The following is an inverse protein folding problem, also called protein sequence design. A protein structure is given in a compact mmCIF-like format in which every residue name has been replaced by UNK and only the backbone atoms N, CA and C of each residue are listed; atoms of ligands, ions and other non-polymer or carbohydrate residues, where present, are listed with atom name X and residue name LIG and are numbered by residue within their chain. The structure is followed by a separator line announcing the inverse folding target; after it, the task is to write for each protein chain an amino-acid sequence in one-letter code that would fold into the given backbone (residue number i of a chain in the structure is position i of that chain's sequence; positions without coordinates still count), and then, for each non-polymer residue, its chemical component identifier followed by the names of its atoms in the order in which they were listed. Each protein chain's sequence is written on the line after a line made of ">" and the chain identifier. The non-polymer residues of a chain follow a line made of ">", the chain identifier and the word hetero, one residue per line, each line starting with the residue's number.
data_IF_016940723938
#
_entry.id   IF_016940723938
#
_cell.length_a   1.000
_cell.length_b   1.000
_cell.length_c   1.000
_cell.angle_alpha   90.00
_cell.angle_beta   90.00
_cell.angle_gamma   90.00
#
_symmetry.space_group_name_H-M   'P 1'
#
loop_
_entity.id
_entity.type
_entity.pdbx_description
1 polymer ?
#
# COMPACT_ATOMS: atom_id res chain seq x y z
N UNK A 1 -20.53 12.78 7.72
CA UNK A 1 -21.36 11.98 7.48
C UNK A 1 -20.31 10.92 6.89
N UNK A 2 -20.21 9.65 7.23
CA UNK A 2 -19.73 8.70 6.79
C UNK A 2 -20.00 7.46 5.67
N UNK A 3 -19.30 8.01 4.56
CA UNK A 3 -19.85 7.47 3.03
C UNK A 3 -19.41 6.06 3.09
N UNK A 4 -18.66 5.45 3.78
CA UNK A 4 -18.47 4.02 3.43
C UNK A 4 -19.56 3.58 4.96
N UNK A 5 -19.49 3.87 5.80
CA UNK A 5 -20.92 3.35 6.80
C UNK A 5 -22.33 3.63 6.24
N UNK A 6 -22.64 4.32 5.82
CA UNK A 6 -24.00 4.79 4.59
C UNK A 6 -23.90 3.57 3.53
N UNK A 7 -22.66 3.36 3.06
CA UNK A 7 -22.61 2.02 1.69
C UNK A 7 -23.24 0.97 2.88
N UNK A 8 -22.43 0.42 3.52
CA UNK A 8 -22.44 -1.12 4.72
C UNK A 8 -23.97 -0.69 4.87
N UNK A 9 -24.88 0.32 5.49
CA UNK A 9 -25.85 0.03 6.09
C UNK A 9 -26.80 -0.09 4.33
N UNK A 10 -26.22 0.48 3.53
CA UNK A 10 -27.40 0.61 2.43
C UNK A 10 -27.07 -1.12 1.33
N UNK A 11 -25.93 -1.66 1.82
CA UNK A 11 -26.19 -3.45 0.97
C UNK A 11 -26.54 -4.05 2.41
N UNK A 12 -26.93 -3.73 3.25
CA UNK A 12 -27.78 -5.05 4.76
C UNK A 12 -28.86 -4.53 4.63
N UNK A 13 -29.62 -3.10 3.79
CA UNK A 13 -30.60 -3.09 4.00
C UNK A 13 -30.97 -3.46 2.17
N UNK A 14 -30.32 -3.31 1.43
CA UNK A 14 -30.82 -3.79 0.06
C UNK A 14 -31.08 -5.38 -0.23
N UNK A 15 -30.25 -6.13 1.12
CA UNK A 15 -30.23 -7.65 0.89
C UNK A 15 -31.30 -7.91 2.20
N UNK A 16 -31.69 -7.37 2.86
CA UNK A 16 -33.20 -7.31 3.80
C UNK A 16 -34.73 -6.57 2.98
N UNK A 17 -34.51 -6.42 2.03
CA UNK A 17 -35.55 -5.96 1.21
C UNK A 17 -35.56 -7.23 -0.05
N UNK A 18 -34.23 -7.20 -0.60
CA UNK A 18 -34.34 -8.16 -1.27
C UNK A 18 -32.90 -9.26 -1.47
N UNK A 19 -34.06 -10.89 -0.61
CA UNK A 19 -32.52 -11.69 -0.45
C UNK A 19 -31.80 -12.33 -1.41
N UNK A 20 -32.24 -12.10 -3.23
CA UNK A 20 -31.36 -12.75 -4.34
C UNK A 20 -30.96 -12.10 -4.67
N UNK A 21 -30.48 -10.28 -3.71
CA UNK A 21 -29.28 -9.76 -4.13
C UNK A 21 -27.80 -10.07 -3.53
N UNK A 22 -27.87 -11.38 -2.67
CA UNK A 22 -27.02 -12.00 -2.04
C UNK A 22 -26.35 -13.11 -3.08
N UNK A 23 -26.83 -13.27 -4.19
CA UNK A 23 -26.39 -13.85 -5.84
C UNK A 23 -25.78 -13.04 -6.23
N UNK A 24 -25.97 -12.18 -6.37
CA UNK A 24 -24.74 -10.66 -7.13
C UNK A 24 -23.44 -10.52 -6.14
N UNK A 25 -23.45 -10.49 -4.75
CA UNK A 25 -22.46 -10.10 -3.99
C UNK A 25 -21.99 -11.57 -3.42
N UNK A 26 -21.59 -12.54 -4.35
CA UNK A 26 -21.53 -13.65 -3.35
C UNK A 26 -19.30 -13.33 -3.51
N UNK A 27 -19.00 -12.67 -4.27
CA UNK A 27 -17.40 -11.99 -4.27
C UNK A 27 -17.39 -10.79 -2.38
N UNK A 28 -17.99 -10.42 -1.66
CA UNK A 28 -18.26 -9.25 -0.79
C UNK A 28 -18.20 -10.42 0.74
N UNK A 29 -17.75 -10.00 0.91
CA UNK A 29 -17.46 -10.93 2.47
C UNK A 29 -17.77 -10.82 3.80
N UNK A 30 -18.25 -11.08 4.53
CA UNK A 30 -18.78 -10.30 5.76
C UNK A 30 -17.37 -9.24 6.31
N UNK A 31 -16.23 -10.25 6.60
CA UNK A 31 -15.00 -8.84 7.20
C UNK A 31 -14.60 -7.97 6.27
N UNK A 32 -15.37 -7.86 4.93
CA UNK A 32 -15.51 -6.53 4.39
C UNK A 32 -16.10 -5.33 5.13
N UNK A 33 -16.87 -5.85 5.97
CA UNK A 33 -17.79 -4.88 6.64
C UNK A 33 -16.76 -4.30 7.71
N UNK A 34 -16.74 -2.80 8.14
CA UNK A 34 -16.37 -2.35 9.07
C UNK A 34 -16.88 -2.95 10.42
N UNK A 35 -17.79 -2.40 10.76
CA UNK A 35 -18.61 -2.93 12.28
C UNK A 35 -19.19 -4.32 12.56
N UNK A 36 -18.84 -4.68 13.50
CA UNK A 36 -18.57 -6.01 13.41
C UNK A 36 -20.53 -6.77 13.43
N UNK A 37 -21.23 -5.35 13.75
CA UNK A 37 -22.49 -6.12 14.06
C UNK A 37 -23.08 -6.05 12.32
N UNK A 38 -22.52 -5.47 11.44
CA UNK A 38 -22.61 -5.81 10.10
C UNK A 38 -22.10 -6.71 9.22
N UNK A 39 -20.55 -7.07 9.97
CA UNK A 39 -20.57 -8.51 9.57
C UNK A 39 -21.10 -9.85 9.67
N UNK A 40 -20.93 -9.80 11.28
CA UNK A 40 -22.23 -10.83 11.15
C UNK A 40 -23.79 -10.87 11.20
N UNK A 41 -24.71 -9.32 10.80
CA UNK A 41 -25.92 -9.67 10.22
C UNK A 41 -25.68 -9.93 8.37
N UNK A 42 -24.24 -9.56 7.69
CA UNK A 42 -24.22 -10.16 6.47
C UNK A 42 -23.38 -11.69 6.57
N UNK A 43 -22.92 -11.99 7.71
CA UNK A 43 -23.02 -13.12 7.70
C UNK A 43 -24.06 -14.35 7.70
N UNK A 44 -24.40 -13.74 8.47
CA UNK A 44 -26.08 -14.88 9.01
C UNK A 44 -27.25 -14.68 7.88
N UNK A 45 -27.47 -13.51 7.16
CA UNK A 45 -28.08 -13.45 5.97
C UNK A 45 -27.24 -14.32 4.45
N UNK A 46 -26.13 -14.80 4.43
CA UNK A 46 -25.17 -15.47 3.73
C UNK A 46 -25.53 -17.13 4.13
N UNK A 47 -25.64 -17.23 5.93
CA UNK A 47 -26.13 -18.41 5.98
C UNK A 47 -27.42 -19.19 5.97
N UNK A 48 -28.26 -17.97 5.93
CA UNK A 48 -29.56 -18.17 5.81
C UNK A 48 -30.28 -18.63 4.65
N UNK A 49 -29.40 -18.23 3.28
CA UNK A 49 -29.30 -18.14 1.93
C UNK A 49 -28.58 -19.72 1.67
N UNK A 50 -27.84 -19.98 2.25
CA UNK A 50 -27.21 -21.36 2.34
C UNK A 50 -27.97 -22.51 2.60
N UNK A 51 -28.68 -22.64 3.94
CA UNK A 51 -29.91 -22.88 4.04
C UNK A 51 -30.90 -23.27 3.75
N UNK A 52 -30.93 -22.82 2.42
CA UNK A 52 -32.63 -22.79 2.06
C UNK A 52 -34.09 -21.81 2.58
N UNK A 53 -33.19 -20.97 3.35
CA UNK A 53 -34.83 -20.35 3.76
C UNK A 53 -35.96 -19.61 2.73
N UNK A 54 -36.98 -19.96 3.11
CA UNK A 54 -38.29 -19.86 2.18
C UNK A 54 -38.63 -18.36 1.29
N UNK A 55 -37.66 -17.33 2.21
CA UNK A 55 -37.32 -16.12 1.55
C UNK A 55 -36.74 -15.86 0.44
N UNK A 56 -35.68 -17.26 0.30
CA UNK A 56 -35.25 -16.73 -0.98
C UNK A 56 -35.98 -17.34 -2.17
N UNK A 57 -36.60 -18.34 -1.85
CA UNK A 57 -37.13 -18.98 -2.85
C UNK A 57 -38.58 -18.66 -3.72
N UNK A 58 -39.07 -17.69 -2.76
CA UNK A 58 -40.66 -17.17 -2.95
C UNK A 58 -40.20 -16.28 -4.01
N UNK A 59 -41.56 -16.18 -5.17
CA UNK A 59 -41.41 -14.83 -5.76
C UNK A 59 -42.36 -13.82 -5.09
N UNK A 60 -42.68 -13.99 -4.15
CA UNK A 60 -43.58 -13.19 -3.33
C UNK A 60 -43.02 -11.96 -2.41
N UNK A 61 -43.72 -11.14 -1.34
CA UNK A 61 -42.79 -10.32 -0.85
C UNK A 61 -42.00 -10.66 0.37
N UNK A 62 -40.92 -10.35 0.71
CA UNK A 62 -40.05 -11.05 1.81
C UNK A 62 -40.61 -11.33 3.00
N UNK A 63 -40.46 -12.14 3.83
CA UNK A 63 -41.60 -12.09 4.85
C UNK A 63 -40.45 -12.15 6.07
N UNK A 64 -41.43 -11.56 7.18
CA UNK A 64 -40.34 -10.70 8.61
C UNK A 64 -40.05 -11.95 9.02
N UNK A 65 -40.39 -13.11 8.64
CA UNK A 65 -39.60 -14.14 9.07
C UNK A 65 -37.59 -13.89 8.71
N UNK A 66 -37.30 -13.61 7.56
CA UNK A 66 -36.12 -13.42 7.14
C UNK A 66 -35.23 -12.26 7.87
N UNK A 67 -36.37 -11.42 8.22
CA UNK A 67 -35.45 -10.36 9.42
C UNK A 67 -35.18 -10.53 10.58
N UNK A 68 -36.38 -11.28 11.32
CA UNK A 68 -36.20 -11.82 12.80
C UNK A 68 -34.90 -12.71 12.79
N UNK A 69 -35.15 -13.52 12.15
CA UNK A 69 -34.00 -15.19 11.71
C UNK A 69 -32.49 -14.49 11.72
N UNK A 70 -32.69 -13.53 10.55
CA UNK A 70 -30.85 -12.93 10.10
C UNK A 70 -30.86 -12.19 11.77
N UNK A 71 -31.66 -11.71 12.41
CA UNK A 71 -31.13 -10.76 13.70
C UNK A 71 -30.72 -11.62 14.61
N UNK A 72 -31.61 -12.98 15.13
CA UNK A 72 -31.71 -14.28 15.61
C UNK A 72 -30.05 -14.85 15.61
N UNK A 73 -29.99 -15.21 14.68
CA UNK A 73 -28.50 -15.90 14.02
C UNK A 73 -27.73 -14.82 14.32
N UNK A 74 -27.41 -13.42 13.91
CA UNK A 74 -26.32 -12.54 14.13
C UNK A 74 -25.93 -12.49 15.34
N UNK A 75 -27.19 -12.28 16.33
CA UNK A 75 -27.70 -11.84 17.48
C UNK A 75 -26.52 -13.08 18.68
N UNK A 76 -26.33 -14.29 18.02
CA UNK A 76 -25.56 -15.28 18.85
C UNK A 76 -23.98 -15.16 18.87
N UNK A 77 -23.65 -13.91 17.80
CA UNK A 77 -22.28 -13.83 17.72
C UNK A 77 -21.80 -11.86 18.15
N UNK A 78 -23.10 -11.31 18.32
CA UNK A 78 -22.70 -10.07 18.81
C UNK A 78 -23.73 -9.38 19.59
N UNK A 79 -23.88 -8.18 20.12
CA UNK A 79 -24.59 -7.75 20.72
C UNK A 79 -25.19 -6.29 20.57
N UNK A 80 -26.14 -6.18 20.83
CA UNK A 80 -27.08 -4.85 19.97
C UNK A 80 -27.69 -4.61 19.00
N UNK A 81 -27.45 -5.99 18.33
CA UNK A 81 -28.16 -5.92 17.16
C UNK A 81 -30.18 -6.05 17.40
N UNK A 82 -30.68 -4.93 16.80
CA UNK A 82 -31.99 -5.57 16.96
C UNK A 82 -32.80 -5.66 16.26
N UNK A 83 -34.22 -5.82 16.19
CA UNK A 83 -35.36 -5.90 15.22
C UNK A 83 -35.40 -3.86 14.26
N UNK A 84 -35.33 -3.45 15.78
CA UNK A 84 -35.59 -1.94 15.54
C UNK A 84 -34.32 -1.39 14.36
N UNK A 85 -33.26 -1.93 14.76
CA UNK A 85 -31.86 -2.08 14.09
C UNK A 85 -32.30 -1.87 12.38
N UNK A 86 -32.48 -3.52 12.44
CA UNK A 86 -32.83 -3.95 10.87
C UNK A 86 -33.20 -3.01 10.06
N UNK A 87 -34.53 -2.61 10.91
CA UNK A 87 -35.94 -1.78 10.16
C UNK A 87 -35.22 -0.23 9.81
N UNK A 88 -33.59 -0.22 10.50
CA UNK A 88 -33.36 1.30 9.90
C UNK A 88 -32.02 0.93 8.92
N UNK A 89 -31.99 -0.54 8.97
CA UNK A 89 -30.69 -0.46 7.36
C UNK A 89 -31.81 -0.44 6.43
N UNK A 90 -33.04 -1.26 6.60
CA UNK A 90 -33.70 -1.34 5.54
C UNK A 90 -33.80 -0.03 5.04
N UNK A 91 -34.60 0.97 5.74
CA UNK A 91 -34.65 2.83 5.61
C UNK A 91 -33.29 3.15 4.95
N UNK A 92 -32.47 3.00 5.29
CA UNK A 92 -31.15 3.22 4.96
C UNK A 92 -30.96 3.21 3.15
N UNK A 93 -31.19 1.89 3.07
CA UNK A 93 -31.22 1.35 1.72
C UNK A 93 -32.13 2.09 0.61
N UNK A 94 -31.42 3.07 -0.33
CA UNK A 94 -32.30 3.96 -1.09
C UNK A 94 -33.07 3.16 -2.43
N UNK A 95 -31.96 2.10 -2.91
CA UNK A 95 -32.65 1.26 -3.73
C UNK A 95 -31.68 -0.36 -3.76
N UNK A 96 -32.90 -1.58 -3.63
CA UNK A 96 -32.33 -3.02 -3.21
C UNK A 96 -31.19 -3.03 -4.62
N UNK A 97 -31.88 -2.42 -5.70
CA UNK A 97 -31.04 -3.18 -7.48
C UNK A 97 -29.98 -3.06 -7.41
N UNK A 98 -28.91 -1.39 -6.37
CA UNK A 98 -27.92 -1.47 -6.64
C UNK A 98 -27.43 -1.85 -5.60
N UNK A 99 -27.33 -3.12 -4.87
CA UNK A 99 -26.40 -3.76 -3.77
C UNK A 99 -25.24 -3.96 -4.35
N UNK A 100 -25.23 -4.40 -5.74
CA UNK A 100 -23.15 -4.61 -6.46
C UNK A 100 -22.81 -3.33 -5.99
N UNK A 101 -22.93 -2.10 -6.21
CA UNK A 101 -22.51 -0.89 -6.44
C UNK A 101 -22.18 -0.54 -5.24
N UNK A 102 -23.36 -0.59 -3.97
CA UNK A 102 -22.83 -0.17 -2.52
C UNK A 102 -21.78 -1.39 -1.89
N UNK A 103 -21.65 -2.78 -2.13
CA UNK A 103 -20.58 -3.55 -1.69
C UNK A 103 -19.67 -3.45 -2.56
N UNK A 104 -19.35 -2.59 -3.56
CA UNK A 104 -18.08 -1.93 -4.08
C UNK A 104 -17.35 -1.41 -3.23
N UNK A 105 -18.29 -0.51 -2.63
CA UNK A 105 -17.74 0.99 -1.92
C UNK A 105 -17.02 0.27 -0.06
N UNK A 106 -17.94 -0.93 0.05
CA UNK A 106 -17.60 -1.52 1.35
C UNK A 106 -16.37 -2.19 1.19
N UNK A 107 -16.27 -2.97 -0.37
CA UNK A 107 -15.23 -3.60 -0.54
C UNK A 107 -13.75 -2.57 -0.79
N UNK A 108 -13.87 -1.13 -1.58
CA UNK A 108 -13.15 -0.23 -1.37
C UNK A 108 -12.63 -0.34 0.09
N UNK A 109 -13.57 0.81 0.72
CA UNK A 109 -13.02 0.93 2.43
C UNK A 109 -12.20 -0.23 3.10
N UNK A 110 -12.57 -1.86 2.55
CA UNK A 110 -12.18 -2.64 3.43
C UNK A 110 -10.51 -3.36 2.67
N UNK A 111 -10.11 -3.08 1.80
CA UNK A 111 -8.65 -3.33 1.22
C UNK A 111 -8.21 -1.46 1.36
N UNK A 112 -8.60 -0.53 1.72
CA UNK A 112 -7.70 0.37 2.76
C UNK A 112 -7.97 0.20 3.81
N UNK A 113 -8.65 -0.74 4.38
CA UNK A 113 -8.42 -0.95 5.60
C UNK A 113 -6.96 -2.06 5.74
N UNK A 114 -7.51 -3.03 5.10
CA UNK A 114 -6.82 -4.33 4.99
C UNK A 114 -5.01 -3.36 4.59
N UNK A 115 -4.80 -3.26 3.66
CA UNK A 115 -3.10 -2.29 3.62
C UNK A 115 -2.95 -1.42 4.73
N UNK A 116 -4.07 -0.72 5.23
CA UNK A 116 -3.62 -0.17 6.33
C UNK A 116 -2.65 -0.89 7.67
N UNK A 117 -3.25 -1.86 7.82
CA UNK A 117 -3.48 -2.85 8.89
C UNK A 117 -1.99 -3.56 8.94
N UNK A 118 -2.06 -4.20 7.46
CA UNK A 118 -1.04 -4.78 7.00
C UNK A 118 0.37 -3.61 7.41
N UNK A 119 0.47 -2.50 6.57
CA UNK A 119 1.58 -1.24 6.69
C UNK A 119 1.61 -1.21 8.33
N UNK A 120 0.74 -0.91 9.09
CA UNK A 120 1.47 -0.39 10.85
C UNK A 120 1.85 -1.92 11.47
N UNK A 121 1.71 -3.86 10.73
CA UNK A 121 2.40 -4.10 11.27
C UNK A 121 3.89 -4.23 10.69
N UNK A 122 3.96 -4.07 9.84
CA UNK A 122 5.89 -3.74 9.16
C UNK A 122 6.33 -2.94 9.57
N UNK A 123 5.78 -1.40 10.09
CA UNK A 123 6.37 -0.59 10.50
C UNK A 123 6.62 -1.02 12.31
N UNK A 124 5.36 -1.82 13.00
CA UNK A 124 6.04 -1.86 14.63
C UNK A 124 7.21 -3.14 14.49
N UNK A 125 7.31 -3.79 13.46
CA UNK A 125 8.20 -5.18 13.07
C UNK A 125 9.28 -4.20 13.22
N UNK A 126 9.66 -3.56 12.23
CA UNK A 126 10.48 -2.75 11.66
C UNK A 126 11.50 -2.22 12.42
N UNK A 127 10.63 -1.12 13.96
CA UNK A 127 10.77 -0.69 14.43
C UNK A 127 11.12 -1.23 15.90
N UNK A 128 10.61 -2.36 16.22
CA UNK A 128 11.02 -3.67 16.90
C UNK A 128 12.39 -4.26 17.18
N UNK A 129 12.53 -4.63 15.71
CA UNK A 129 13.90 -5.02 15.10
C UNK A 129 14.64 -4.06 14.95
N UNK A 130 14.84 -2.98 14.75
CA UNK A 130 15.77 -1.78 14.98
C UNK A 130 16.29 -1.62 16.35
N UNK A 131 15.48 -2.34 17.25
CA UNK A 131 15.49 -1.69 18.78
C UNK A 131 16.84 -2.91 19.19
N UNK A 132 16.61 -4.50 18.40
CA UNK A 132 17.52 -5.52 18.80
C UNK A 132 17.88 -5.99 17.87
N UNK A 133 18.19 -5.27 16.94
CA UNK A 133 19.54 -5.43 15.62
C UNK A 133 19.38 -6.36 14.86
N UNK A 134 17.64 -7.05 14.68
CA UNK A 134 16.94 -7.85 14.00
C UNK A 134 16.20 -7.28 12.83
N UNK A 135 16.61 -8.30 11.49
CA UNK A 135 15.15 -7.64 10.63
C UNK A 135 14.22 -8.62 9.94
N UNK A 136 14.87 -9.82 10.46
CA UNK A 136 13.49 -11.61 9.73
C UNK A 136 12.59 -10.74 10.15
N UNK A 137 12.03 -10.34 11.23
CA UNK A 137 10.60 -9.65 11.17
C UNK A 137 10.00 -8.69 10.00
N UNK A 138 11.07 -7.94 10.12
CA UNK A 138 10.82 -6.63 9.02
C UNK A 138 10.51 -6.91 7.31
N UNK A 139 11.71 -7.96 7.10
CA UNK A 139 11.61 -8.42 6.17
C UNK A 139 10.02 -9.41 5.67
N UNK A 140 9.95 -10.12 7.12
CA UNK A 140 8.29 -11.16 6.78
C UNK A 140 7.74 -10.42 6.31
N UNK A 141 7.11 -9.33 6.95
CA UNK A 141 5.68 -9.11 7.10
C UNK A 141 5.58 -7.57 5.77
N UNK A 142 7.43 -7.56 5.49
CA UNK A 142 7.18 -7.01 3.79
C UNK A 142 6.46 -7.91 2.86
N UNK A 143 7.00 -9.20 3.02
CA UNK A 143 6.58 -10.19 2.05
C UNK A 143 5.33 -10.90 2.65
N UNK A 144 4.81 -10.74 3.32
CA UNK A 144 3.19 -10.72 3.81
C UNK A 144 2.56 -9.95 3.25
N UNK A 145 3.00 -8.39 3.37
CA UNK A 145 2.12 -7.34 2.75
C UNK A 145 2.43 -7.32 1.39
N UNK A 146 3.21 -7.64 0.67
CA UNK A 146 3.37 -8.00 -0.87
C UNK A 146 2.42 -8.74 -1.53
N UNK A 147 2.06 -10.28 -0.64
CA UNK A 147 1.24 -11.28 -1.07
C UNK A 147 0.06 -10.75 -1.05
N UNK A 148 -0.29 -9.92 0.04
CA UNK A 148 -1.74 -9.62 -0.13
C UNK A 148 -1.72 -8.35 -1.01
N UNK A 149 -1.24 -7.65 -1.47
CA UNK A 149 -1.40 -6.49 -2.20
C UNK A 149 -1.43 -7.17 -3.42
N UNK A 150 -1.08 -8.50 -3.95
CA UNK A 150 -1.13 -9.48 -5.03
C UNK A 150 -2.26 -10.03 -4.99
N UNK A 151 -2.79 -10.48 -3.94
CA UNK A 151 -4.03 -11.16 -3.98
C UNK A 151 -5.15 -9.66 -4.06
N UNK A 152 -4.71 -8.99 -3.42
CA UNK A 152 -5.91 -8.08 -3.67
C UNK A 152 -6.08 -7.58 -4.84
N UNK A 153 -4.90 -7.25 -5.84
CA UNK A 153 -4.94 -7.10 -6.90
C UNK A 153 -6.12 -7.70 -8.23
N UNK A 154 -5.39 -9.57 -7.80
CA UNK A 154 -6.38 -10.29 -8.62
C UNK A 154 -7.50 -10.53 -8.12
N UNK A 155 -8.03 -10.01 -6.98
CA UNK A 155 -9.66 -10.19 -6.95
C UNK A 155 -10.16 -8.68 -6.89
N UNK A 156 -9.22 -7.66 -7.22
CA UNK A 156 -10.09 -6.65 -7.48
C UNK A 156 -10.25 -6.52 -9.32
N UNK A 157 -9.45 -7.34 -10.06
CA UNK A 157 -8.99 -7.45 -11.04
C UNK A 157 -7.83 -6.31 -12.16
N UNK A 158 -7.26 -5.67 -11.10
CA UNK A 158 -5.58 -5.05 -11.30
C UNK A 158 -4.83 -5.50 -11.83
N UNK A 159 -3.72 -5.34 -12.85
CA UNK A 159 -2.84 -5.83 -12.73
C UNK A 159 -1.73 -5.48 -11.64
N UNK A 160 -1.21 -6.62 -11.35
CA UNK A 160 -0.14 -5.60 -10.31
C UNK A 160 1.34 -5.49 -10.61
N UNK A 161 0.95 -3.92 -10.85
CA UNK A 161 1.99 -3.60 -11.27
C UNK A 161 3.19 -2.20 -10.63
N UNK A 162 3.50 -2.40 -10.12
CA UNK A 162 4.41 -1.61 -9.24
C UNK A 162 4.91 0.04 -10.42
N UNK A 163 4.00 1.00 -9.83
CA UNK A 163 3.57 2.23 -10.32
C UNK A 163 4.60 3.21 -9.61
N UNK A 164 4.94 4.90 -9.86
CA UNK A 164 5.61 5.32 -8.80
C UNK A 164 4.05 6.17 -8.93
N UNK A 165 3.56 7.07 -7.37
CA UNK A 165 3.00 8.02 -7.75
C UNK A 165 3.50 9.21 -8.62
N UNK A 166 2.55 10.06 -8.95
CA UNK A 166 3.16 11.48 -9.08
C UNK A 166 3.14 12.45 -7.91
N UNK A 167 2.89 12.21 -6.94
CA UNK A 167 3.24 13.07 -6.21
C UNK A 167 3.50 11.80 -4.79
N UNK A 168 4.65 11.83 -4.23
CA UNK A 168 4.79 10.88 -3.03
C UNK A 168 3.99 11.40 -2.08
N UNK A 169 3.79 10.72 -0.90
CA UNK A 169 3.30 10.77 0.48
C UNK A 169 4.59 11.55 0.97
N UNK A 170 4.09 13.29 1.66
CA UNK A 170 5.56 13.43 2.62
C UNK A 170 4.95 13.30 3.90
N UNK A 171 5.81 11.88 4.19
CA UNK A 171 6.00 11.66 5.39
C UNK A 171 6.97 12.06 6.20
N UNK A 172 6.74 12.94 7.45
CA UNK A 172 7.83 13.10 8.02
C UNK A 172 8.88 12.15 9.11
N UNK A 173 9.87 11.26 8.79
CA UNK A 173 10.44 10.00 9.29
C UNK A 173 9.75 10.57 10.82
N UNK A 174 9.89 9.83 12.04
CA UNK A 174 10.12 10.11 13.11
C UNK A 174 11.54 10.17 13.88
N UNK A 175 11.64 10.39 14.13
CA UNK A 175 13.50 11.04 15.02
C UNK A 175 13.52 9.31 15.73
N UNK A 176 14.43 8.70 15.19
CA UNK A 176 15.13 7.55 16.23
C UNK A 176 15.37 8.17 18.05
N UNK A 177 14.93 7.40 18.78
CA UNK A 177 15.48 7.74 20.22
C UNK A 177 16.83 7.91 19.95
N UNK A 178 17.11 8.75 20.61
CA UNK A 178 18.77 9.73 20.66
C UNK A 178 19.74 8.50 20.70
N UNK A 179 19.61 7.72 22.39
CA UNK A 179 20.42 6.11 22.25
C UNK A 179 20.45 5.65 21.54
N UNK A 180 19.36 5.08 20.31
CA UNK A 180 19.60 4.37 19.53
C UNK A 180 20.23 5.27 18.06
N UNK A 181 20.08 6.70 17.99
CA UNK A 181 20.59 7.55 16.59
C UNK A 181 22.15 7.22 17.19
N UNK A 182 22.79 7.79 18.21
CA UNK A 182 23.95 7.60 18.47
C UNK A 182 24.80 6.75 18.53
N UNK A 183 24.33 5.83 18.81
CA UNK A 183 24.87 3.76 18.75
C UNK A 183 25.11 3.79 17.26
N UNK A 184 23.87 3.93 16.26
CA UNK A 184 23.69 3.94 15.02
C UNK A 184 25.31 4.56 14.25
N UNK A 185 25.44 6.23 14.61
CA UNK A 185 26.02 7.20 14.01
C UNK A 185 27.39 6.62 14.67
N UNK A 186 27.64 5.68 16.01
CA UNK A 186 29.06 5.19 16.57
C UNK A 186 29.83 4.12 15.90
N UNK A 187 28.54 3.40 14.95
CA UNK A 187 28.84 2.30 14.25
C UNK A 187 29.25 2.59 12.91
N UNK A 188 28.58 3.57 12.39
CA UNK A 188 29.11 4.28 10.99
C UNK A 188 30.69 4.92 11.13
N UNK A 189 30.94 5.62 12.45
CA UNK A 189 32.28 6.02 12.42
C UNK A 189 33.45 5.36 12.41
N UNK A 190 33.20 4.41 13.07
CA UNK A 190 33.98 3.46 13.32
C UNK A 190 33.90 2.46 12.24
N UNK A 191 33.20 2.44 11.53
CA UNK A 191 32.97 1.24 9.85
C UNK A 191 34.22 2.48 9.09
N UNK A 192 33.96 3.76 9.21
CA UNK A 192 34.89 4.84 8.14
C UNK A 192 36.08 4.48 8.90
N UNK A 193 36.06 4.91 9.85
CA UNK A 193 37.66 4.79 10.93
C UNK A 193 38.56 3.49 10.01
N UNK A 194 37.98 2.62 10.42
CA UNK A 194 38.48 0.94 10.07
C UNK A 194 39.16 1.34 8.51
N UNK A 195 37.99 1.51 7.79
CA UNK A 195 38.07 1.66 6.02
C UNK A 195 39.52 2.59 5.90
N UNK A 196 39.51 3.60 6.22
CA UNK A 196 40.78 4.23 6.28
C UNK A 196 41.78 3.79 6.77
N UNK A 197 41.94 3.11 7.69
CA UNK A 197 42.75 2.33 8.93
C UNK A 197 43.58 1.31 7.76
N UNK A 198 42.61 0.45 7.08
CA UNK A 198 43.14 -0.87 6.50
C UNK A 198 42.42 -0.77 4.97
N UNK A 199 43.35 -1.26 4.37
CA UNK A 199 42.78 -1.72 3.07
C UNK A 199 41.44 -2.60 2.91
N UNK A 200 40.44 -2.42 3.82
CA UNK A 200 38.93 -3.63 3.52
C UNK A 200 37.74 -2.70 2.80
N UNK A 201 38.36 -1.72 1.94
CA UNK A 201 37.34 -1.63 0.80
C UNK A 201 36.69 -2.74 0.20
N UNK A 202 37.38 -3.11 -0.58
CA UNK A 202 36.69 -4.62 -0.89
C UNK A 202 35.75 -5.48 -0.64
N UNK A 203 35.87 -5.71 1.11
CA UNK A 203 34.49 -6.54 1.56
C UNK A 203 33.51 -5.38 1.32
N UNK A 204 33.38 -4.34 1.04
CA UNK A 204 32.17 -3.61 1.61
C UNK A 204 31.52 -3.11 0.38
N UNK A 205 32.37 -2.80 -0.36
CA UNK A 205 32.09 -1.79 -1.81
C UNK A 205 31.04 -2.89 -2.56
N UNK A 206 31.17 -3.86 -2.48
CA UNK A 206 29.87 -4.15 -3.26
C UNK A 206 29.03 -4.09 -3.08
N UNK A 207 28.05 -4.14 -1.63
CA UNK A 207 26.97 -4.27 -1.44
C UNK A 207 26.52 -3.26 -0.17
N UNK A 208 27.58 -2.90 0.08
CA UNK A 208 26.83 -0.95 0.91
C UNK A 208 27.30 -0.11 -0.06
N UNK A 209 26.10 0.86 0.22
CA UNK A 209 26.06 1.99 -0.61
C UNK A 209 25.92 3.27 0.21
N UNK A 210 26.24 4.86 -0.26
CA UNK A 210 26.37 5.87 0.55
C UNK A 210 25.02 6.26 0.81
N UNK A 211 23.91 5.56 0.55
CA UNK A 211 22.84 5.88 0.66
C UNK A 211 22.05 4.74 2.68
N UNK A 212 22.85 4.11 2.35
CA UNK A 212 22.66 2.93 3.65
C UNK A 212 23.05 3.93 5.07
N UNK A 213 23.94 4.68 5.03
CA UNK A 213 23.89 5.77 6.10
C UNK A 213 23.35 6.79 6.62
N UNK A 214 23.11 6.86 8.21
CA UNK A 214 22.12 7.37 8.82
C UNK A 214 22.28 9.04 8.65
N UNK A 215 23.83 9.19 9.09
CA UNK A 215 24.24 10.44 8.66
C UNK A 215 25.02 10.99 7.13
N UNK A 216 24.40 11.91 6.29
CA UNK A 216 24.81 12.53 4.75
C UNK A 216 26.40 12.29 4.80
N UNK A 217 26.87 12.76 5.59
CA UNK A 217 28.19 13.39 5.66
C UNK A 217 29.01 11.90 5.80
N UNK A 218 28.39 11.31 6.49
CA UNK A 218 29.37 8.97 6.81
C UNK A 218 28.98 9.00 4.95
N UNK A 219 27.68 9.21 4.74
CA UNK A 219 27.78 8.19 3.55
C UNK A 219 28.39 8.74 2.41
N UNK A 220 28.62 10.56 2.69
CA UNK A 220 29.46 10.98 1.35
C UNK A 220 31.44 10.83 1.83
N UNK A 221 31.51 10.60 2.77
CA UNK A 221 32.58 10.18 3.12
C UNK A 221 32.68 8.46 2.80
N UNK A 222 32.32 7.50 2.97
CA UNK A 222 32.10 6.36 1.98
C UNK A 222 31.96 6.26 0.34
N UNK A 223 31.56 7.40 -0.02
CA UNK A 223 31.58 7.42 -1.58
C UNK A 223 33.10 8.28 -1.79
N UNK A 224 33.73 9.02 -0.97
CA UNK A 224 35.10 9.22 -1.46
C UNK A 224 35.75 8.27 -0.94
N UNK A 225 35.75 7.28 -0.25
CA UNK A 225 36.37 5.68 -0.12
C UNK A 225 36.47 5.05 -1.38
N UNK A 226 34.89 4.80 -1.28
CA UNK A 226 34.74 3.96 -2.86
C UNK A 226 35.37 4.44 -4.31
N UNK A 227 35.73 6.26 -4.10
CA UNK A 227 36.38 6.54 -5.10
C UNK A 227 37.88 6.59 -5.21
N UNK A 228 38.44 6.92 -4.12
CA UNK A 228 39.51 6.28 -4.06
C UNK A 228 39.97 4.58 -4.70
N UNK A 229 39.54 3.35 -3.66
CA UNK A 229 39.33 2.68 -3.91
C UNK A 229 39.15 1.98 -5.84
N UNK A 230 37.99 2.59 -6.22
CA UNK A 230 38.16 2.39 -7.69
C UNK A 230 39.31 2.72 -8.53
N UNK A 231 39.07 3.98 -8.34
CA UNK A 231 40.70 4.41 -8.90
C UNK A 231 41.73 3.87 -8.57
N UNK A 232 42.25 2.71 -7.59
CA UNK A 232 43.49 1.70 -6.94
C UNK A 232 44.04 2.71 -6.44
N UNK A 233 44.26 4.36 -6.12
CA UNK A 233 44.59 4.94 -5.15
C UNK A 233 44.70 4.66 -3.70
N UNK A 234 45.74 5.04 -2.90
CA UNK A 234 45.76 4.39 -2.17
C UNK A 234 44.79 5.51 -0.89
N UNK A 235 43.80 4.47 0.38
CA UNK A 235 43.30 5.17 1.17
C UNK A 235 44.30 5.63 2.43
N UNK A 236 44.22 6.95 2.78
CA UNK A 236 44.67 7.14 3.75
C UNK A 236 43.49 8.70 4.31
N UNK A 237 44.38 9.28 5.74
CA UNK A 237 43.61 10.67 5.89
C UNK A 237 43.42 11.37 4.69
N UNK A 238 45.01 12.22 3.81
CA UNK A 238 45.72 12.69 3.37
C UNK A 238 44.56 12.88 2.53
N UNK A 239 44.56 11.41 1.69
CA UNK A 239 44.08 11.20 0.32
C UNK A 239 42.41 11.32 0.23
N UNK A 240 41.80 11.16 1.51
CA UNK A 240 40.17 11.33 1.83
C UNK A 240 40.37 12.68 1.88
N UNK A 241 40.71 13.47 2.78
CA UNK A 241 40.79 14.93 2.64
C UNK A 241 40.64 15.26 1.42
N UNK A 242 41.94 14.93 0.67
CA UNK A 242 41.89 15.62 -0.69
C UNK A 242 40.52 15.33 -1.35
N UNK A 243 40.19 14.07 -1.69
CA UNK A 243 38.51 13.48 -2.28
C UNK A 243 37.21 14.18 -1.52
N UNK A 244 37.48 14.80 -0.17
CA UNK A 244 36.42 15.38 0.50
C UNK A 244 36.25 16.55 0.19
N UNK A 245 37.67 17.36 -0.29
CA UNK A 245 37.48 18.82 -0.65
C UNK A 245 37.54 19.05 -1.91
N UNK A 246 37.83 18.09 -3.31
CA UNK A 246 37.48 18.19 -4.39
C UNK A 246 35.96 17.89 -4.52
N UNK A 247 35.34 16.96 -3.91
CA UNK A 247 34.08 16.78 -4.30
C UNK A 247 32.84 18.16 -3.99
N UNK A 248 33.56 18.88 -2.96
CA UNK A 248 32.69 20.53 -2.26
C UNK A 248 32.33 20.01 -0.75
N UNK A 249 32.86 19.09 -0.33
CA UNK A 249 32.09 18.63 1.16
C UNK A 249 32.48 19.52 2.62
N UNK A 250 33.74 20.45 2.30
CA UNK A 250 34.24 21.21 3.12
C UNK A 250 33.99 22.25 3.02
N UNK A 251 33.84 22.60 1.55
CA UNK A 251 33.39 23.94 1.04
C UNK A 251 31.51 24.52 1.27
N UNK A 252 31.32 23.25 1.10
CA UNK A 252 29.17 23.42 1.49
C UNK A 252 29.22 23.42 2.30
N UNK A 253 29.83 23.07 3.21
CA UNK A 253 29.31 22.67 4.93
C UNK A 253 29.05 21.47 5.29
N UNK A 254 29.21 20.21 4.48
CA UNK A 254 28.12 18.83 4.60
C UNK A 254 29.24 18.45 5.92
N UNK A 255 30.78 18.73 5.45
CA UNK A 255 31.33 17.85 6.78
C UNK A 255 32.38 19.45 6.98
N UNK A 256 32.38 19.16 8.59
CA UNK A 256 32.79 20.24 9.19
C UNK A 256 34.66 19.44 9.43
N UNK A 257 35.80 20.50 9.39
CA UNK A 257 36.98 20.08 9.83
C UNK A 257 37.43 18.98 10.86
N UNK A 258 36.75 19.67 11.75
CA UNK A 258 36.68 18.98 13.12
C UNK A 258 36.08 17.35 13.32
N UNK A 259 34.99 17.43 12.57
CA UNK A 259 34.36 16.14 12.02
C UNK A 259 35.23 14.94 11.81
N UNK A 260 35.83 15.87 10.64
CA UNK A 260 36.27 14.77 9.33
C UNK A 260 37.72 13.95 10.15
N UNK A 261 38.13 14.70 11.49
CA UNK A 261 39.06 14.85 11.80
C UNK A 261 38.80 13.50 13.37
N UNK A 262 37.69 13.75 13.98
CA UNK A 262 37.39 12.87 15.33
C UNK A 262 37.11 11.48 13.95
N UNK A 263 35.95 11.64 12.94
CA UNK A 263 36.21 9.91 12.41
C UNK A 263 37.67 9.77 11.89
N UNK A 264 38.89 10.13 11.24
CA UNK A 264 39.69 9.76 11.08
C UNK A 264 40.85 9.21 11.97
N UNK A 265 40.50 10.29 13.22
CA UNK A 265 41.73 10.17 14.37
C UNK A 265 40.82 8.79 15.35
N UNK A 266 39.64 8.51 15.17
CA UNK A 266 38.67 7.41 16.07
C UNK A 266 39.33 5.92 15.52
N UNK A 267 39.75 5.07 16.59
CA UNK A 267 39.89 3.69 16.47
C UNK A 267 39.13 2.57 16.07
N UNK A 268 39.36 2.48 14.86
CA UNK A 268 38.40 1.48 14.18
C UNK A 268 38.56 0.19 14.98
N UNK A 269 37.67 -0.08 16.12
CA UNK A 269 37.89 -1.42 16.54
C UNK A 269 36.72 -2.57 15.99
N UNK A 270 37.00 -3.22 14.87
CA UNK A 270 36.39 -5.01 14.83
C UNK A 270 37.16 -4.97 13.14
N UNK A 271 36.39 -5.48 12.21
CA UNK A 271 36.14 -5.66 11.18
C UNK A 271 35.22 -5.47 10.40
N UNK A 272 35.53 -4.92 9.50
CA UNK A 272 35.06 -4.25 7.95
C UNK A 272 34.10 -4.72 7.44
N UNK A 273 33.63 -5.47 7.40
CA UNK A 273 32.24 -6.87 6.92
C UNK A 273 31.14 -6.61 8.12
N UNK A 274 31.72 -6.79 9.33
CA UNK A 274 31.19 -6.76 10.60
C UNK A 274 30.05 -5.77 11.04
N UNK A 275 30.70 -4.46 10.96
CA UNK A 275 30.50 -2.96 10.62
C UNK A 275 29.70 -2.91 9.75
N UNK A 276 30.21 -2.92 8.08
CA UNK A 276 29.19 -2.64 7.26
C UNK A 276 27.72 -3.58 7.59
N UNK A 277 27.73 -4.52 8.01
CA UNK A 277 26.69 -5.48 8.54
C UNK A 277 25.70 -4.41 8.80
N UNK A 278 26.32 -4.32 10.14
CA UNK A 278 25.79 -3.44 10.90
C UNK A 278 24.69 -2.14 10.46
N UNK A 279 25.53 -1.21 9.52
CA UNK A 279 25.02 -0.15 9.22
C UNK A 279 23.89 -0.66 7.70
N UNK A 280 24.11 -1.74 6.90
CA UNK A 280 23.19 -2.47 6.59
C UNK A 280 21.88 -2.71 7.37
N UNK A 281 22.07 -3.39 8.28
CA UNK A 281 20.68 -4.03 9.36
C UNK A 281 20.29 -2.43 9.53
N UNK A 282 20.63 -1.37 9.89
CA UNK A 282 20.50 -0.04 10.24
C UNK A 282 19.36 0.39 8.89
N UNK A 283 20.46 0.34 7.89
CA UNK A 283 19.44 1.19 6.19
C UNK A 283 18.34 0.24 6.34
N UNK A 284 18.49 -1.32 5.99
CA UNK A 284 17.12 -2.28 6.30
C UNK A 284 15.87 -1.83 7.14
N UNK A 285 16.38 -1.49 8.59
CA UNK A 285 14.96 -1.49 9.31
C UNK A 285 14.47 -0.10 9.07
N UNK A 286 15.46 1.26 8.58
CA UNK A 286 14.61 2.55 8.45
C UNK A 286 13.99 2.16 7.13
N UNK A 287 14.90 1.74 5.62
CA UNK A 287 13.86 1.48 5.17
C UNK A 287 12.56 0.96 4.67
N UNK A 288 12.27 0.08 5.75
CA UNK A 288 11.19 -1.05 5.80
C UNK A 288 10.02 0.06 6.94
N UNK A 289 10.95 0.80 7.31
CA UNK A 289 9.65 1.64 8.44
C UNK A 289 9.39 2.86 7.51
N UNK A 290 10.25 3.02 6.79
CA UNK A 290 9.74 4.58 5.70
C UNK A 290 8.94 4.13 4.82
N UNK A 291 8.86 2.54 3.82
CA UNK A 291 8.15 2.07 3.25
C UNK A 291 6.34 1.78 3.81
N UNK A 292 6.68 1.31 5.12
CA UNK A 292 5.42 0.64 5.80
C UNK A 292 4.84 2.01 6.07
N UNK A 293 5.72 3.55 5.72
CA UNK A 293 4.94 4.61 6.43
C UNK A 293 3.76 5.64 5.28
N UNK A 294 4.56 5.27 4.25
CA UNK A 294 4.49 5.30 2.76
C UNK A 294 2.91 4.91 2.32
N UNK A 295 3.00 3.25 2.45
CA UNK A 295 1.84 2.37 1.86
C UNK A 295 0.93 3.11 2.98
N UNK A 296 1.13 3.06 4.43
CA UNK A 296 0.21 3.75 5.29
C UNK A 296 -0.82 4.91 4.90
N UNK A 297 0.32 5.86 4.30
CA UNK A 297 -0.52 7.28 4.03
C UNK A 297 -1.22 6.90 2.76
N UNK A 298 -0.86 6.03 1.96
CA UNK A 298 -1.52 6.06 0.46
C UNK A 298 -2.67 4.96 1.07
N UNK A 299 -2.81 4.22 1.93
CA UNK A 299 -3.91 3.46 2.43
C UNK A 299 -4.74 4.63 3.10
N UNK A 300 -4.25 5.59 3.75
CA UNK A 300 -5.52 6.46 4.65
C UNK A 300 -5.70 7.82 3.81
N UNK A 301 -5.55 7.44 2.42
CA UNK A 301 -6.47 8.51 1.60
C UNK A 301 -7.42 7.67 0.57
N UNK A 302 -8.76 7.85 1.34
CA UNK A 302 -9.70 7.35 0.71
C UNK A 302 -10.42 7.54 -0.42
N UNK A 303 -9.51 8.77 -1.29
CA UNK A 303 -9.81 9.11 -2.31
C UNK A 303 -9.03 8.39 -3.53
N UNK A 304 -8.15 7.68 -2.60
CA UNK A 304 -7.31 6.58 -3.71
C UNK A 304 -8.14 5.52 -4.22
N UNK A 305 -8.17 5.27 -5.99
CA UNK A 305 -8.63 3.98 -6.14
C UNK A 305 -7.69 2.95 -5.55
N UNK A 306 -8.48 1.60 -5.30
CA UNK A 306 -7.66 0.46 -5.01
C UNK A 306 -6.85 0.15 -5.48
N UNK A 307 -6.93 -0.16 -6.86
CA UNK A 307 -6.17 -0.15 -8.46
C UNK A 307 -4.56 0.64 -8.11
N UNK A 308 -5.14 2.07 -7.94
CA UNK A 308 -3.68 2.83 -7.57
C UNK A 308 -2.94 2.86 -6.24
N UNK A 309 -4.08 2.41 -5.20
CA UNK A 309 -3.06 2.04 -3.75
C UNK A 309 -2.34 0.93 -4.27
N UNK A 310 -2.76 0.05 -4.56
CA UNK A 310 -2.15 -1.42 -4.68
C UNK A 310 -0.33 -1.09 -5.41
N UNK A 311 -0.91 -0.41 -6.35
CA UNK A 311 0.44 -0.06 -7.47
C UNK A 311 1.47 0.49 -7.10
N UNK A 312 1.24 1.85 -6.24
CA UNK A 312 2.05 2.60 -5.83
C UNK A 312 2.12 1.89 -4.04
N UNK A 313 1.46 0.97 -3.55
CA UNK A 313 2.01 0.45 -2.57
C UNK A 313 3.38 -0.97 -2.80
N UNK A 314 3.03 -1.41 -3.98
CA UNK A 314 3.90 -1.76 -4.59
C UNK A 314 5.06 -1.36 -4.75
N UNK A 315 5.25 -0.34 -5.51
CA UNK A 315 6.41 0.49 -6.17
C UNK A 315 6.94 1.24 -4.79
N UNK A 316 6.31 1.63 -3.80
CA UNK A 316 6.88 1.72 -2.35
C UNK A 316 7.56 0.84 -1.43
N UNK A 317 7.48 -0.65 -1.35
CA UNK A 317 8.07 -1.73 -1.55
C UNK A 317 9.30 -2.34 -2.33
N UNK A 318 8.89 -1.48 -3.39
CA UNK A 318 10.58 -2.07 -4.27
C UNK A 318 11.91 -1.40 -3.84
N UNK A 319 11.81 -0.25 -3.01
CA UNK A 319 12.98 0.35 -2.48
C UNK A 319 13.24 -0.41 -1.19
N UNK A 320 12.44 -1.25 -0.48
CA UNK A 320 13.13 -2.57 0.33
C UNK A 320 13.53 -3.42 -0.21
N UNK A 321 12.79 -4.02 -1.46
CA UNK A 321 13.30 -4.94 -2.42
C UNK A 321 14.99 -5.06 -2.21
N UNK A 322 15.14 -3.73 -3.26
CA UNK A 322 16.53 -3.49 -3.29
C UNK A 322 17.74 -3.51 -1.96
N UNK A 323 17.29 -3.42 -1.27
CA UNK A 323 18.37 -3.09 -0.11
C UNK A 323 18.51 -4.55 0.41
N UNK A 324 17.18 -5.38 0.47
CA UNK A 324 17.37 -6.69 1.11
C UNK A 324 18.10 -7.52 0.07
N UNK A 325 18.31 -7.53 -1.83
CA UNK A 325 18.87 -8.17 -2.48
C UNK A 325 20.40 -7.91 -1.96
N UNK A 326 20.75 -6.40 -1.89
CA UNK A 326 21.90 -6.20 -1.20
C UNK A 326 22.96 -6.70 0.08
N UNK A 327 21.76 -6.98 0.91
CA UNK A 327 21.87 -7.30 2.35
C UNK A 327 21.82 -9.50 2.06
N UNK A 328 21.27 -9.58 0.91
CA UNK A 328 21.30 -11.34 1.05
C UNK A 328 22.80 -11.27 0.04
N UNK A 329 23.51 -10.67 -0.58
CA UNK A 329 24.75 -10.97 -1.18
C UNK A 329 25.36 -10.72 -0.63
N UNK A 330 25.73 -9.52 0.69
CA UNK A 330 26.36 -9.11 1.88
C UNK A 330 26.55 -10.88 2.81
N UNK A 331 25.43 -11.60 2.94
CA UNK A 331 25.35 -13.19 3.59
C UNK A 331 26.05 -13.78 3.17
N UNK A 332 26.24 -13.87 1.66
CA UNK A 332 26.47 -15.46 0.45
C UNK A 332 25.44 -16.21 0.28
N UNK A 333 24.19 -15.64 0.76
CA UNK A 333 23.10 -16.58 -0.10
C UNK A 333 22.95 -15.71 -1.21
N UNK A 334 22.95 -15.96 -2.53
CA UNK A 334 22.16 -15.91 -3.95
C UNK A 334 20.91 -15.75 -3.50
N UNK A 335 20.05 -15.20 -4.19
CA UNK A 335 18.48 -15.02 -4.07
C UNK A 335 17.82 -16.07 -5.19
N UNK A 336 18.15 -17.47 -4.23
CA UNK A 336 16.95 -18.53 -5.00
C UNK A 336 15.59 -17.35 -5.11
N UNK A 337 15.61 -16.27 -6.14
CA UNK A 337 14.31 -15.94 -6.51
C UNK A 337 12.93 -16.90 -6.41
N UNK A 338 12.19 -16.95 -5.38
CA UNK A 338 11.32 -17.70 -5.14
C UNK A 338 10.22 -17.72 -6.72
N UNK A 339 10.72 -19.11 -6.70
CA UNK A 339 9.93 -19.77 -8.03
C UNK A 339 8.29 -19.39 -7.89
N UNK A 340 8.18 -18.49 -8.41
CA UNK A 340 6.38 -18.18 -8.52
C UNK A 340 5.67 -19.56 -8.91
N UNK A 341 4.54 -20.06 -7.32
CA UNK A 341 4.32 -21.29 -7.48
C UNK A 341 3.67 -21.40 -8.74
N UNK A 342 4.03 -22.76 -9.23
CA UNK A 342 2.97 -22.82 -10.71
C UNK A 342 1.97 -23.15 -10.20
N UNK A 343 1.17 -22.26 -11.37
CA UNK A 343 -0.32 -21.90 -11.51
C UNK A 343 -1.04 -23.65 -11.37
N UNK A 344 -1.62 -23.56 -10.16
CA UNK A 344 -2.43 -24.74 -9.67
C UNK A 344 -3.86 -25.16 -11.11
N UNK A 345 -3.85 -26.11 -11.51
CA UNK A 345 -4.78 -26.21 -12.49
C UNK A 345 -5.99 -26.18 -11.79
N UNK A 346 -6.63 -25.02 -11.36
CA UNK A 346 -8.01 -25.36 -10.68
C UNK A 346 -8.51 -24.39 -9.84
N UNK A 347 -9.18 -23.27 -10.29
CA UNK A 347 -10.06 -21.96 -10.25
C UNK A 347 -10.95 -21.81 -10.91
N UNK A 348 -12.33 -21.55 -10.45
CA UNK A 348 -13.48 -21.53 -11.54
C UNK A 348 -13.13 -20.47 -12.73
N UNK A 349 -13.81 -20.24 -13.37
CA UNK A 349 -13.97 -19.67 -15.00
C UNK A 349 -13.91 -18.21 -14.76
N UNK A 350 -13.28 -17.82 -15.28
CA UNK A 350 -12.88 -16.13 -15.47
C UNK A 350 -14.25 -15.44 -16.19
N UNK A 351 -15.37 -15.88 -15.61
CA UNK A 351 -16.95 -15.31 -16.15
C UNK A 351 -16.89 -14.27 -15.57
N UNK A 352 -16.52 -13.85 -13.93
CA UNK A 352 -16.50 -12.77 -12.74
C UNK A 352 -16.13 -11.74 -13.59
N UNK A 353 -14.50 -11.69 -14.36
CA UNK A 353 -14.53 -10.94 -14.45
C UNK A 353 -15.24 -9.97 -15.48
N UNK A 354 -15.88 -10.25 -16.12
CA UNK A 354 -16.56 -9.70 -17.04
C UNK A 354 -17.74 -8.27 -16.58
N UNK A 355 -17.56 -8.33 -15.66
CA UNK A 355 -18.79 -7.44 -14.66
C UNK A 355 -18.07 -6.22 -14.55
N UNK A 356 -16.18 -6.33 -14.33
CA UNK A 356 -15.48 -4.82 -14.11
C UNK A 356 -15.25 -4.31 -15.38
N UNK A 357 -15.19 -4.84 -16.34
CA UNK A 357 -14.80 -4.63 -17.72
C UNK A 357 -15.94 -3.19 -18.73
N UNK A 358 -17.18 -3.14 -18.22
CA UNK A 358 -18.60 -2.53 -18.77
C UNK A 358 -18.20 -1.11 -18.19
N UNK A 359 -17.60 -0.55 -16.89
CA UNK A 359 -17.99 1.04 -16.65
C UNK A 359 -16.98 1.50 -16.26
N UNK A 360 -15.61 1.28 -17.46
CA UNK A 360 -14.18 1.96 -17.13
C UNK A 360 -13.95 2.81 -18.44
N UNK A 361 -15.03 3.42 -19.40
CA UNK A 361 -14.43 4.57 -20.06
C UNK A 361 -14.85 5.50 -19.74
N UNK A 362 -14.61 6.95 -19.50
CA UNK A 362 -14.90 8.08 -18.97
C UNK A 362 -15.12 8.26 -20.44
N UNK A 363 -16.91 8.48 -20.68
CA UNK A 363 -17.21 9.45 -22.13
C UNK A 363 -16.61 10.34 -21.88
N UNK A 364 -15.93 11.22 -22.90
CA UNK A 364 -15.69 12.76 -22.86
C UNK A 364 -16.62 13.46 -23.18
N UNK A 365 -17.22 14.63 -22.49
CA UNK A 365 -17.86 15.75 -22.55
C UNK A 365 -18.11 16.02 -24.36
N UNK A 366 -19.00 16.17 -24.75
CA UNK A 366 -19.16 16.74 -26.08
C UNK A 366 -18.32 17.86 -26.27
N UNK A 367 -17.95 18.12 -27.15
CA UNK A 367 -17.26 19.39 -26.94
C UNK A 367 -18.06 20.72 -27.37
N UNK A 368 -18.02 22.05 -27.40
CA UNK A 368 -18.57 22.74 -27.57
C UNK A 368 -19.17 23.48 -28.71
N UNK A 369 -18.81 22.52 -29.78
CA UNK A 369 -18.90 22.97 -31.08
C UNK A 369 -20.34 22.59 -31.79
N UNK A 370 -20.82 21.31 -30.88
CA UNK A 370 -22.07 20.70 -31.40
C UNK A 370 -23.35 22.17 -30.82
N UNK A 371 -22.95 23.08 -30.69
CA UNK A 371 -24.05 23.90 -30.34
C UNK A 371 -24.30 24.57 -31.67
N UNK A 372 -23.78 24.88 -33.20
CA UNK A 372 -24.29 24.95 -34.16
C UNK A 372 -24.43 24.50 -35.16
N UNK A 373 -25.80 23.67 -34.95
CA UNK A 373 -27.04 23.12 -35.87
C UNK A 373 -28.21 24.17 -35.74
N UNK A 374 -28.20 24.49 -37.16
CA UNK A 374 -29.12 25.63 -37.43
C UNK A 374 -30.35 24.53 -37.69
N UNK A 375 -31.40 25.35 -36.99
CA UNK A 375 -32.81 24.98 -36.50
C UNK A 375 -33.34 24.71 -37.81
N UNK A 376 -34.53 24.45 -38.43
CA UNK A 376 -35.20 24.28 -39.31
C UNK A 376 -35.96 24.99 -39.73
N UNK A 377 -35.70 26.25 -40.77
CA UNK A 377 -36.69 27.00 -41.10
C UNK A 377 -38.02 27.11 -41.21
N UNK A 378 -38.42 28.33 -40.78
CA UNK A 378 -40.23 28.02 -40.85
C UNK A 378 -40.24 28.47 -42.16
N UNK A 379 -41.70 27.78 -43.02
CA UNK A 379 -42.12 27.51 -44.17
C UNK A 379 -42.79 29.08 -44.00
N UNK A 380 -42.02 29.87 -45.20
CA UNK A 380 -42.99 31.52 -45.59
C UNK A 380 -44.34 30.95 -46.40
N UNK A 381 -45.09 32.07 -45.54
CA UNK A 381 -46.82 32.33 -45.94
C UNK A 381 -46.88 32.83 -47.29
N UNK A 382 -47.84 31.94 -48.37
CA UNK A 382 -48.37 31.89 -49.56
C UNK A 382 -49.60 32.83 -49.00
N UNK A 383 -49.62 34.39 -50.02
CA UNK A 383 -50.49 35.25 -49.56
C UNK A 383 -51.97 34.96 -50.70
N UNK A 384 -53.22 35.68 -50.20
CA UNK A 384 -54.44 34.96 -50.55
C UNK A 384 -54.56 35.44 -51.85
N UNK A 385 -55.69 34.63 -52.51
CA UNK A 385 -56.38 35.26 -53.71
C UNK A 385 -57.65 35.05 -53.57
N UNK A 386 -58.22 36.79 -53.36
CA UNK A 386 -59.89 37.15 -54.03
C UNK A 386 -60.38 36.65 -54.79
N UNK A 387 -61.87 36.30 -54.43
CA UNK A 387 -62.76 36.69 -55.41
C UNK A 387 -63.11 36.18 -56.54
N UNK A 388 -64.39 36.10 -56.15
CA UNK A 388 -66.50 35.82 -56.85
C UNK A 388 -66.40 35.12 -57.67
N UNK A 389 -67.53 34.47 -57.66
CA UNK A 389 -68.28 34.00 -58.56
C UNK A 389 -69.00 33.08 -57.30
#
# INVERSE_FOLDING_TARGET
>A
MNPLLDAEQAVLGAVLLDPGQLSHLEWLAPDHFYRPVHQALFAALRKLRGDGHHAVEGEGPVPLSWVTDAVDEAGLHVRGLTASYAHLLVSACPRPAHAPVYGRMVLEGAIHRTVTQHAIRLHQEARTGALRGEVEGALHYADVLTGVLTDLARRWGTEPRPVAPATSPVTVPPALPQAQADRVVEDEEFLLAVLVERPAMGEVVDWLRPGDFVDPAHGQLYRCLGALHHRGEPIDRITLLWEAQRRGLLADGTLSGDQFAAICDGVGAGDAEWLGKQVMRSSLSRTASACARVVRALAEDEALAPGRLINHALHALGLLDEVRARWESAHGRPTSRARAPAPSPGGPPLSRVHAALTRSTPRPAPSPADRLRPGPTPAAARPPSRNHG
#
